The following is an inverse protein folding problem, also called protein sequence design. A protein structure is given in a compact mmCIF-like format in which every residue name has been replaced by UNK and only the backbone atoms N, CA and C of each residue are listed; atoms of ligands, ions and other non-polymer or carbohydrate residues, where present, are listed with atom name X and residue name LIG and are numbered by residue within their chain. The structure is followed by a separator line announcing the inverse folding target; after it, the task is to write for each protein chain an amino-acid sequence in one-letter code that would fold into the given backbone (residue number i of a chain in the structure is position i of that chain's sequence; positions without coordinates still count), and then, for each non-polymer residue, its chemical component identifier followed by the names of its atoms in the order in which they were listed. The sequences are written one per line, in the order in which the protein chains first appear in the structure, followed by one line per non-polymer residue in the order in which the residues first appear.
data_IF_380337485214
#
_entry.id   IF_380337485214
#
_cell.length_a   1.000
_cell.length_b   1.000
_cell.length_c   1.000
_cell.angle_alpha   90.00
_cell.angle_beta   90.00
_cell.angle_gamma   90.00
#
_symmetry.space_group_name_H-M   'P 1'
#
loop_
_entity.id
_entity.type
_entity.pdbx_description
1 polymer ?
#
# COMPACT_ATOMS: atom_id res chain seq x y z
N UNK A 1 -12.04 -13.16 -12.78
CA UNK A 1 -10.48 -12.71 -13.36
C UNK A 1 -10.14 -11.06 -13.84
N UNK A 2 -9.77 -10.63 -13.63
CA UNK A 2 -9.32 -9.09 -14.00
C UNK A 2 -7.94 -9.29 -14.46
N UNK A 3 -7.37 -9.75 -15.83
CA UNK A 3 -6.00 -9.59 -16.18
C UNK A 3 -5.73 -8.47 -15.96
N UNK A 4 -6.33 -7.37 -16.45
CA UNK A 4 -5.78 -5.65 -16.65
C UNK A 4 -5.33 -5.12 -15.27
N UNK A 5 -5.86 -5.61 -13.85
CA UNK A 5 -5.60 -5.13 -12.62
C UNK A 5 -4.37 -6.13 -11.79
N UNK A 6 -4.98 -7.61 -11.72
CA UNK A 6 -4.36 -8.92 -11.40
C UNK A 6 -3.33 -9.61 -12.30
N UNK A 7 -2.43 -10.55 -11.40
CA UNK A 7 -1.24 -11.16 -12.18
C UNK A 7 -2.04 -12.30 -11.73
N UNK A 8 -2.62 -12.82 -10.72
CA UNK A 8 -2.99 -13.67 -10.14
C UNK A 8 -4.78 -13.99 -10.12
N UNK A 9 -5.34 -15.14 -10.89
CA UNK A 9 -6.23 -15.53 -10.72
C UNK A 9 -7.42 -15.45 -9.09
N UNK A 10 -8.01 -14.19 -8.93
CA UNK A 10 -8.68 -14.22 -7.52
C UNK A 10 -9.62 -15.65 -7.14
N UNK A 11 -9.48 -15.97 -6.09
CA UNK A 11 -9.92 -17.41 -5.21
C UNK A 11 -10.92 -17.06 -4.55
N UNK A 12 -12.59 -17.19 -4.42
CA UNK A 12 -13.41 -16.86 -3.63
C UNK A 12 -13.84 -17.26 -2.94
N UNK A 13 -14.20 -17.69 -1.69
CA UNK A 13 -14.74 -18.90 -1.23
C UNK A 13 -16.54 -18.47 -1.22
N UNK A 14 -16.76 -17.20 -1.15
CA UNK A 14 -18.23 -16.83 -0.75
C UNK A 14 -18.11 -15.47 -1.59
N UNK A 15 -19.39 -14.94 -2.39
CA UNK A 15 -19.53 -13.86 -2.35
C UNK A 15 -21.08 -13.47 -2.27
N UNK A 16 -21.61 -12.18 -1.72
CA UNK A 16 -22.42 -12.08 -1.65
C UNK A 16 -23.19 -10.57 -2.14
N UNK A 17 -23.94 -9.96 -2.42
CA UNK A 17 -24.22 -8.95 -2.52
C UNK A 17 -25.52 -8.38 -3.26
N UNK A 18 -25.74 -7.28 -3.81
CA UNK A 18 -26.76 -6.44 -4.59
C UNK A 18 -26.40 -6.09 -5.56
N UNK A 19 -26.65 -6.14 -6.76
CA UNK A 19 -25.93 -5.55 -8.09
C UNK A 19 -27.20 -5.13 -9.25
N UNK A 20 -27.37 -3.99 -9.57
CA UNK A 20 -28.44 -3.03 -10.28
C UNK A 20 -27.77 -2.82 -11.73
N UNK A 21 -28.40 -3.05 -12.71
CA UNK A 21 -28.15 -2.49 -13.80
C UNK A 21 -29.17 -1.81 -14.52
N UNK A 22 -29.19 -0.35 -14.95
CA UNK A 22 -30.14 0.43 -15.64
C UNK A 22 -29.42 0.49 -17.11
N UNK A 23 -30.46 0.18 -17.82
CA UNK A 23 -29.93 0.70 -19.42
C UNK A 23 -30.84 1.88 -20.00
N UNK A 24 -30.30 3.00 -20.14
CA UNK A 24 -30.90 4.46 -20.87
C UNK A 24 -30.38 4.51 -22.24
N UNK A 25 -31.02 3.40 -23.23
CA UNK A 25 -30.26 4.04 -24.65
C UNK A 25 -29.14 3.96 -24.68
N UNK A 26 -28.82 5.31 -24.68
CA UNK A 26 -26.96 5.77 -24.91
C UNK A 26 -26.09 5.62 -24.02
N UNK A 27 -26.92 4.99 -22.61
CA UNK A 27 -25.94 5.08 -21.34
C UNK A 27 -26.24 3.87 -20.54
N UNK A 28 -25.10 2.76 -20.28
CA UNK A 28 -25.42 1.88 -18.88
C UNK A 28 -24.87 2.07 -17.67
N UNK A 29 -25.37 2.25 -16.57
CA UNK A 29 -25.53 1.73 -15.16
C UNK A 29 -24.93 0.46 -14.75
N UNK A 30 -23.91 0.37 -14.13
CA UNK A 30 -23.95 -1.20 -13.16
C UNK A 30 -23.31 -0.84 -11.73
N UNK A 31 -24.32 -0.89 -10.78
CA UNK A 31 -23.85 -0.79 -9.59
C UNK A 31 -23.54 -2.08 -8.41
N UNK A 32 -22.40 -2.04 -7.55
CA UNK A 32 -22.71 -3.02 -7.09
C UNK A 32 -22.76 -2.44 -5.69
N UNK A 33 -23.82 -3.13 -4.29
CA UNK A 33 -23.72 -2.48 -3.38
C UNK A 33 -23.98 -3.62 -1.88
N UNK A 34 -23.45 -3.52 -0.91
CA UNK A 34 -23.65 -3.99 0.57
C UNK A 34 -22.75 -5.44 -0.26
N UNK A 35 -21.35 -5.36 -0.74
CA UNK A 35 -20.79 -6.48 -1.04
C UNK A 35 -20.23 -7.47 -0.01
N UNK A 36 -19.81 -8.40 0.04
CA UNK A 36 -19.18 -8.97 1.30
C UNK A 36 -18.82 -10.28 -0.10
N UNK A 37 -17.27 -10.60 0.57
CA UNK A 37 -16.47 -11.10 -0.60
C UNK A 37 -15.61 -11.80 0.62
N UNK A 38 -15.61 -13.61 1.09
CA UNK A 38 -14.43 -13.97 1.24
C UNK A 38 -13.66 -14.40 0.21
N UNK A 39 -12.17 -13.71 0.39
CA UNK A 39 -11.26 -13.90 -0.73
C UNK A 39 -9.76 -14.75 0.33
N UNK A 40 -9.54 -15.84 0.19
CA UNK A 40 -8.47 -16.30 0.56
C UNK A 40 -8.80 -16.39 2.33
N UNK A 41 -9.74 -15.67 3.16
CA UNK A 41 -9.47 -16.22 3.82
C UNK A 41 -9.04 -14.69 4.54
N UNK A 42 -9.40 -13.33 3.90
CA UNK A 42 -9.54 -12.30 3.61
C UNK A 42 -11.28 -12.04 3.71
N UNK A 43 -11.52 -10.71 4.63
CA UNK A 43 -13.19 -10.37 4.54
C UNK A 43 -13.21 -8.69 3.53
N UNK A 44 -13.55 -8.70 2.13
CA UNK A 44 -13.67 -7.71 1.58
C UNK A 44 -14.99 -7.38 1.29
N UNK A 45 -15.28 -6.07 1.91
CA UNK A 45 -16.84 -5.42 2.22
C UNK A 45 -17.09 -4.14 1.03
N UNK A 46 -17.71 -3.87 0.63
CA UNK A 46 -17.89 -2.47 0.01
C UNK A 46 -19.07 -2.34 -1.36
N UNK A 47 -18.72 -1.54 -2.17
CA UNK A 47 -19.74 -1.61 -3.55
C UNK A 47 -18.30 -1.04 -4.64
N UNK A 48 -19.34 -0.73 -5.72
CA UNK A 48 -18.20 -0.06 -7.01
C UNK A 48 -19.82 0.36 -7.97
N UNK A 49 -19.21 1.49 -8.80
CA UNK A 49 -20.34 2.02 -9.96
C UNK A 49 -19.27 2.18 -10.99
N UNK A 50 -20.21 2.20 -12.12
CA UNK A 50 -20.03 1.97 -13.45
C UNK A 50 -21.22 2.86 -14.03
N UNK A 51 -20.77 3.92 -14.68
CA UNK A 51 -21.58 4.31 -15.59
C UNK A 51 -20.69 4.66 -17.17
N UNK A 52 -21.40 3.92 -18.10
CA UNK A 52 -20.67 3.93 -19.25
C UNK A 52 -21.71 4.50 -20.43
N UNK A 53 -21.20 5.82 -21.25
CA UNK A 53 -21.46 6.56 -22.18
C UNK A 53 -21.24 6.83 -23.42
N UNK A 54 -21.76 7.19 -24.26
CA UNK A 54 -21.26 6.89 -25.60
C UNK A 54 -19.85 8.37 -25.77
N UNK A 55 -19.63 9.06 -24.68
CA UNK A 55 -19.02 9.72 -24.92
C UNK A 55 -18.31 10.13 -23.80
N UNK A 56 -18.48 9.35 -22.29
CA UNK A 56 -17.89 9.56 -21.19
C UNK A 56 -18.59 8.68 -20.18
N UNK A 57 -17.59 8.28 -18.92
CA UNK A 57 -18.49 7.40 -18.43
C UNK A 57 -17.36 7.43 -16.98
N UNK A 58 -17.74 6.92 -15.85
CA UNK A 58 -17.24 6.50 -14.94
C UNK A 58 -16.91 5.24 -14.19
N UNK A 59 -15.99 4.89 -14.13
CA UNK A 59 -15.85 3.92 -12.97
C UNK A 59 -15.55 3.90 -11.43
N UNK A 60 -16.09 3.62 -10.48
CA UNK A 60 -15.58 3.90 -8.61
C UNK A 60 -15.75 2.31 -8.36
N UNK A 61 -14.77 2.66 -7.50
CA UNK A 61 -14.83 0.97 -6.39
C UNK A 61 -14.76 1.98 -5.12
N UNK A 62 -15.13 1.63 -3.68
CA UNK A 62 -15.06 1.32 -2.36
C UNK A 62 -15.32 0.36 -1.61
N UNK A 63 -14.02 0.16 -1.13
CA UNK A 63 -14.08 -1.31 -0.54
C UNK A 63 -12.62 -1.30 0.87
N UNK A 64 -13.93 -1.65 1.84
CA UNK A 64 -12.56 -2.02 2.95
C UNK A 64 -12.71 -3.60 2.71
N UNK A 65 -11.58 -4.05 3.55
CA UNK A 65 -10.80 -5.42 3.83
C UNK A 65 -10.44 -5.48 5.23
N UNK A 66 -10.59 -6.95 5.51
CA UNK A 66 -9.63 -7.03 6.77
C UNK A 66 -9.08 -8.43 6.86
N UNK A 67 -8.38 -8.49 7.64
CA UNK A 67 -8.06 -9.95 8.10
C UNK A 67 -7.06 -10.88 7.02
N UNK A 68 -6.00 -9.78 6.18
CA UNK A 68 -4.97 -10.19 4.60
C UNK A 68 -4.00 -10.45 5.55
N UNK A 69 -3.46 -11.89 4.83
CA UNK A 69 -2.39 -12.62 5.51
C UNK A 69 -1.02 -12.12 4.09
N UNK A 70 -0.86 -11.09 4.31
CA UNK A 70 1.09 -11.15 3.73
C UNK A 70 1.88 -11.57 3.72
N UNK A 71 2.11 -12.13 5.21
CA UNK A 71 3.06 -13.28 5.26
C UNK A 71 3.27 -14.42 4.71
N UNK A 72 1.81 -14.62 4.85
CA UNK A 72 1.92 -16.54 3.75
C UNK A 72 1.83 -16.25 2.59
N UNK A 73 0.93 -15.09 1.64
CA UNK A 73 0.93 -14.57 0.41
C UNK A 73 1.73 -13.17 -0.05
N UNK A 74 2.89 -13.19 -0.96
CA UNK A 74 2.80 -11.29 -1.42
C UNK A 74 2.00 -10.22 -1.42
N UNK A 75 2.07 -9.27 -0.28
CA UNK A 75 1.23 -8.13 -0.70
C UNK A 75 1.07 -7.74 -2.23
N UNK A 76 1.87 -8.05 -3.30
CA UNK A 76 1.70 -8.29 -4.68
C UNK A 76 0.52 -8.64 -5.29
N UNK A 77 -0.07 -10.32 -4.63
CA UNK A 77 -1.07 -10.78 -5.04
C UNK A 77 -2.18 -10.22 -4.31
N UNK A 78 -2.41 -9.54 -3.31
CA UNK A 78 -3.68 -8.60 -2.85
C UNK A 78 -4.34 -7.65 -3.32
N UNK A 79 -3.08 -6.96 -3.93
CA UNK A 79 -3.49 -5.65 -4.67
C UNK A 79 -3.46 -5.47 -6.09
N UNK A 80 -4.42 -4.77 -6.85
CA UNK A 80 -4.40 -4.44 -8.34
C UNK A 80 -3.22 -3.50 -8.46
N UNK A 81 -1.84 -4.70 -8.90
CA UNK A 81 -0.39 -4.35 -9.06
C UNK A 81 -0.84 -3.16 -10.27
N UNK A 82 -1.18 -3.70 -11.36
CA UNK A 82 -1.15 -2.64 -12.54
C UNK A 82 -1.59 -1.27 -12.80
N UNK A 83 -2.25 -1.19 -11.67
CA UNK A 83 -3.34 0.16 -11.07
C UNK A 83 -2.03 1.38 -10.60
N UNK A 84 -0.73 0.70 -10.37
CA UNK A 84 -0.01 1.44 -9.74
C UNK A 84 1.24 1.90 -10.49
N UNK A 85 1.75 3.20 -10.22
CA UNK A 85 3.26 3.65 -10.79
C UNK A 85 3.92 2.87 -10.28
N UNK A 86 5.54 2.40 -11.65
CA UNK A 86 5.95 1.42 -12.05
C UNK A 86 7.09 1.73 -10.73
N UNK A 87 7.02 2.27 -9.73
CA UNK A 87 8.03 2.82 -8.96
C UNK A 87 7.13 2.26 -7.66
N UNK A 88 6.07 2.25 -7.39
CA UNK A 88 5.34 2.05 -6.46
C UNK A 88 5.37 0.38 -5.97
N UNK A 89 4.85 0.06 -7.26
CA UNK A 89 4.92 -1.70 -7.95
C UNK A 89 6.28 -2.17 -7.75
N UNK A 90 7.29 -1.59 -7.82
CA UNK A 90 8.38 -2.44 -7.77
C UNK A 90 8.97 -2.00 -6.07
N UNK A 91 8.24 -1.14 -5.26
CA UNK A 91 8.38 -1.45 -3.97
C UNK A 91 7.59 -2.29 -2.82
N UNK A 92 6.61 -2.37 -3.77
CA UNK A 92 5.34 -3.70 -3.42
C UNK A 92 6.10 -5.04 -3.41
N UNK A 93 6.72 -4.76 -4.55
CA UNK A 93 7.35 -6.20 -4.91
C UNK A 93 8.40 -6.72 -4.27
N UNK A 94 9.54 -5.83 -3.26
CA UNK A 94 10.59 -5.98 -2.86
C UNK A 94 9.92 -6.72 -1.45
N UNK A 95 9.48 -7.86 -1.41
CA UNK A 95 9.37 -8.42 0.04
C UNK A 95 8.40 -7.75 1.02
N UNK A 96 7.73 -7.28 0.76
CA UNK A 96 6.92 -6.37 1.80
C UNK A 96 5.83 -7.35 2.07
N UNK A 97 5.39 -7.64 3.46
CA UNK A 97 4.65 -8.38 4.00
C UNK A 97 4.27 -8.11 5.26
N UNK A 98 3.42 -8.89 6.24
CA UNK A 98 2.49 -8.54 7.19
C UNK A 98 1.15 -8.84 7.76
N UNK A 99 0.88 -8.71 8.19
CA UNK A 99 -1.02 -8.80 8.43
C UNK A 99 -1.48 -7.81 8.44
N UNK A 100 -2.44 -7.17 7.84
CA UNK A 100 -2.87 -6.27 7.80
C UNK A 100 -4.53 -6.62 7.93
N UNK A 101 -4.58 -6.17 9.85
CA UNK A 101 -6.21 -6.14 10.16
C UNK A 101 -7.37 -5.73 9.78
N UNK A 102 -7.10 -4.45 9.00
CA UNK A 102 -8.22 -3.47 8.59
C UNK A 102 -6.98 -2.63 7.36
N UNK A 103 -7.89 -2.52 6.15
CA UNK A 103 -7.68 -1.47 5.23
C UNK A 103 -9.01 -0.76 4.27
N UNK A 104 -8.74 0.31 3.39
CA UNK A 104 -9.62 0.57 2.59
C UNK A 104 -8.71 0.84 0.91
N UNK A 105 -9.65 0.62 -0.10
CA UNK A 105 -8.93 1.06 -1.05
C UNK A 105 -10.34 1.82 -2.08
N UNK A 106 -10.38 3.16 -2.46
CA UNK A 106 -11.02 3.81 -3.36
C UNK A 106 -10.48 3.85 -4.60
N UNK A 107 -11.04 4.20 -5.44
CA UNK A 107 -10.58 4.30 -6.93
C UNK A 107 -11.41 4.80 -7.37
N UNK A 108 -11.79 6.09 -8.13
CA UNK A 108 -12.04 6.64 -9.39
C UNK A 108 -11.41 6.97 -10.68
N UNK A 109 -11.90 6.44 -11.77
CA UNK A 109 -11.24 6.64 -12.74
C UNK A 109 -12.64 7.12 -14.04
N UNK A 110 -12.01 8.07 -14.62
CA UNK A 110 -13.09 8.28 -15.57
C UNK A 110 -13.19 7.87 -17.07
N UNK A 111 -13.79 7.32 -17.92
CA UNK A 111 -14.04 6.55 -19.21
C UNK A 111 -14.92 7.39 -20.12
N UNK A 112 -14.04 6.86 -21.41
CA UNK A 112 -14.54 7.87 -22.36
C UNK A 112 -12.97 8.15 -23.54
N UNK A 113 -13.70 8.89 -24.81
CA UNK A 113 -12.58 8.83 -25.63
C UNK A 113 -11.30 9.56 -24.93
N UNK A 114 -11.84 10.54 -24.07
CA UNK A 114 -10.59 11.54 -23.97
C UNK A 114 -10.07 11.15 -21.96
N UNK A 115 -10.75 10.41 -21.48
CA UNK A 115 -9.72 9.81 -20.27
C UNK A 115 -8.84 9.13 -20.36
N UNK A 116 -7.65 9.73 -19.59
CA UNK A 116 -6.65 8.83 -19.86
C UNK A 116 -6.25 8.42 -18.66
N UNK A 117 -4.99 7.68 -18.19
CA UNK A 117 -5.08 6.88 -17.33
C UNK A 117 -4.27 7.50 -16.25
N UNK A 118 -3.95 9.19 -16.19
CA UNK A 118 -3.78 10.34 -15.57
C UNK A 118 -4.45 10.51 -14.25
N UNK A 119 -5.82 10.14 -14.90
CA UNK A 119 -7.03 10.87 -14.31
C UNK A 119 -7.55 9.49 -13.45
N UNK A 120 -6.82 8.71 -13.32
CA UNK A 120 -7.13 7.49 -11.98
C UNK A 120 -6.62 8.26 -10.61
N UNK A 121 -8.12 8.21 -10.08
CA UNK A 121 -7.81 8.66 -8.59
C UNK A 121 -7.78 7.28 -7.90
N UNK A 122 -6.68 7.21 -6.84
CA UNK A 122 -6.78 6.10 -5.78
C UNK A 122 -6.11 6.35 -4.53
N UNK A 123 -7.30 6.29 -3.70
CA UNK A 123 -7.02 6.22 -2.24
C UNK A 123 -6.65 4.87 -1.68
N UNK A 124 -5.24 4.44 -1.09
CA UNK A 124 -5.08 3.12 -0.10
C UNK A 124 -4.64 3.11 1.10
N UNK A 125 -5.53 2.86 2.01
CA UNK A 125 -5.14 2.97 3.56
C UNK A 125 -5.20 1.95 4.12
N UNK A 126 -3.90 1.00 4.97
CA UNK A 126 -3.61 0.17 5.35
C UNK A 126 -3.22 0.18 7.30
N UNK A 127 -3.75 -0.70 7.98
CA UNK A 127 -2.74 -0.94 8.97
C UNK A 127 -2.29 -2.00 9.33
N UNK A 128 -1.25 -2.52 9.66
CA UNK A 128 -0.30 -3.03 9.63
C UNK A 128 0.64 -3.83 11.01
N UNK A 129 0.42 -4.90 10.82
CA UNK A 129 0.90 -5.46 12.31
C UNK A 129 1.65 -6.32 12.04
N UNK A 130 2.99 -6.74 12.68
CA UNK A 130 3.80 -7.94 12.41
C UNK A 130 4.48 -7.95 11.45
N UNK A 131 4.69 -6.59 10.32
CA UNK A 131 5.11 -6.26 8.98
C UNK A 131 6.74 -6.44 8.70
N UNK A 132 7.06 -6.54 7.78
CA UNK A 132 8.48 -6.29 7.54
C UNK A 132 8.52 -5.97 6.48
N UNK A 133 9.17 -4.58 6.10
CA UNK A 133 9.65 -4.15 4.60
C UNK A 133 11.21 -3.81 4.73
N UNK A 134 12.05 -3.45 3.18
CA UNK A 134 12.73 -2.68 3.53
C UNK A 134 13.02 -1.15 2.63
N UNK A 135 13.15 -0.36 3.59
CA UNK A 135 13.22 1.08 3.34
C UNK A 135 13.85 1.18 1.96
N UNK A 136 14.69 0.49 1.32
CA UNK A 136 15.50 0.79 0.11
C UNK A 136 16.20 0.03 -0.26
N UNK A 137 16.31 -0.69 -1.36
CA UNK A 137 17.51 -1.69 -1.97
C UNK A 137 18.97 -1.26 -0.93
N UNK A 138 19.36 -2.21 -0.17
CA UNK A 138 21.04 -2.27 0.25
C UNK A 138 20.17 -2.22 1.28
N UNK A 139 19.36 -1.35 2.04
CA UNK A 139 19.07 -0.85 3.60
C UNK A 139 18.82 -1.92 4.43
N UNK A 140 19.28 -2.22 6.01
CA UNK A 140 18.57 -2.49 6.95
C UNK A 140 17.05 -2.82 6.64
N UNK A 141 16.98 -4.40 6.92
CA UNK A 141 15.10 -4.73 6.69
C UNK A 141 14.49 -3.99 8.22
N UNK A 142 13.44 -3.44 8.23
CA UNK A 142 12.57 -3.22 9.67
C UNK A 142 11.66 -4.72 9.55
N UNK A 143 11.71 -5.11 10.79
CA UNK A 143 10.91 -6.52 10.66
C UNK A 143 10.15 -5.66 12.44
N UNK A 144 9.15 -6.65 12.32
CA UNK A 144 7.72 -6.58 13.48
C UNK A 144 7.33 -4.97 13.68
N UNK A 145 6.73 -4.53 12.23
CA UNK A 145 6.23 -3.27 11.66
C UNK A 145 4.79 -3.22 12.35
N UNK A 146 4.66 -2.20 13.42
CA UNK A 146 3.39 -1.99 13.65
C UNK A 146 3.05 -0.89 13.05
N UNK A 147 2.22 -0.35 12.43
CA UNK A 147 1.51 1.20 12.04
C UNK A 147 0.79 1.47 11.21
N UNK A 148 0.50 2.43 9.92
CA UNK A 148 -0.42 2.75 8.93
C UNK A 148 0.29 3.23 8.05
N UNK A 149 -0.44 3.22 6.29
CA UNK A 149 0.15 3.34 5.42
C UNK A 149 -0.85 3.60 4.80
N UNK A 150 -0.37 4.94 3.84
CA UNK A 150 -1.76 5.93 3.17
C UNK A 150 -0.98 6.34 2.32
N UNK A 151 -1.48 5.80 0.76
CA UNK A 151 -1.16 5.71 -0.62
C UNK A 151 -2.05 7.09 -1.18
N UNK A 152 -2.33 8.40 -1.36
CA UNK A 152 -3.34 9.06 -1.79
C UNK A 152 -2.48 10.01 -3.22
N UNK A 153 -2.79 9.74 -4.49
CA UNK A 153 -2.59 11.51 -4.85
C UNK A 153 -1.06 11.18 -4.97
N UNK A 154 -0.71 10.21 -5.39
CA UNK A 154 0.91 9.46 -5.93
C UNK A 154 1.70 10.01 -4.95
N UNK A 155 1.08 10.15 -3.23
CA UNK A 155 2.10 10.07 -2.25
C UNK A 155 1.85 9.29 -1.02
N UNK A 156 2.82 8.52 -1.03
CA UNK A 156 2.88 7.14 0.12
C UNK A 156 3.14 7.95 1.13
N UNK A 157 2.93 7.87 2.24
CA UNK A 157 2.67 8.19 3.80
C UNK A 157 2.91 6.95 4.83
N UNK A 158 3.89 6.80 5.39
CA UNK A 158 3.57 5.86 6.41
C UNK A 158 3.92 5.80 7.81
N UNK A 159 3.30 5.67 9.17
CA UNK A 159 3.69 6.16 10.43
C UNK A 159 3.99 5.27 10.92
N UNK A 160 5.01 4.80 11.43
CA UNK A 160 5.71 3.07 11.96
C UNK A 160 5.66 3.83 13.45
N UNK A 161 4.83 2.95 13.97
CA UNK A 161 4.48 3.27 15.86
C UNK A 161 5.91 2.27 16.49
N UNK A 162 6.14 1.23 15.62
CA UNK A 162 7.11 0.47 16.58
C UNK A 162 7.64 -0.40 15.15
N UNK A 163 8.87 -0.93 15.21
CA UNK A 163 9.54 -1.57 14.36
C UNK A 163 11.17 -2.01 15.12
N UNK A 164 11.74 -2.65 14.36
CA UNK A 164 12.94 -3.60 14.49
C UNK A 164 13.95 -3.59 13.44
N UNK A 165 15.25 -3.12 13.86
CA UNK A 165 16.24 -3.58 12.61
C UNK A 165 17.70 -3.80 13.19
N UNK A 166 18.22 -5.03 13.10
CA UNK A 166 19.67 -5.41 13.74
C UNK A 166 19.52 -5.16 15.41
N UNK A 167 18.87 -5.22 16.08
CA UNK A 167 18.65 -4.76 17.55
C UNK A 167 18.36 -3.20 17.86
N UNK A 168 17.83 -2.75 16.92
CA UNK A 168 17.65 -1.19 16.93
C UNK A 168 16.15 -1.09 17.23
N UNK A 169 15.20 -0.90 17.96
CA UNK A 169 14.02 -0.50 18.00
C UNK A 169 13.50 0.71 17.25
N UNK A 170 12.58 0.79 17.10
CA UNK A 170 12.47 2.45 15.83
C UNK A 170 10.88 2.65 16.30
N UNK A 171 10.78 3.78 17.05
CA UNK A 171 9.68 4.38 17.21
C UNK A 171 9.28 5.49 16.87
N UNK A 172 8.01 6.05 16.30
CA UNK A 172 7.08 7.69 16.36
C UNK A 172 7.76 7.78 14.98
N UNK A 173 8.36 6.65 13.85
CA UNK A 173 8.80 6.83 12.40
C UNK A 173 7.44 7.21 11.12
N UNK A 174 8.25 7.99 10.52
CA UNK A 174 7.35 8.29 9.59
C UNK A 174 8.41 8.67 8.15
N UNK A 175 8.00 7.87 6.98
CA UNK A 175 8.27 7.68 5.81
C UNK A 175 7.43 8.36 4.75
N UNK A 176 8.10 9.42 3.95
CA UNK A 176 7.46 9.59 2.43
C UNK A 176 7.67 9.98 1.58
N UNK A 177 7.48 8.99 0.26
CA UNK A 177 7.47 9.00 -0.98
C UNK A 177 6.89 9.66 -1.58
N UNK A 178 7.09 10.85 -2.64
CA UNK A 178 6.54 11.61 -3.75
C UNK A 178 7.10 11.28 -5.09
N UNK A 179 6.37 11.37 -5.74
CA UNK A 179 6.92 11.87 -7.11
C UNK A 179 7.76 12.38 -7.26
N UNK A 180 9.03 12.21 -7.97
CA UNK A 180 10.11 13.29 -8.33
C UNK A 180 10.56 13.63 -6.90
N UNK A 181 10.33 13.42 -6.05
CA UNK A 181 11.25 14.07 -4.69
C UNK A 181 11.83 12.72 -3.75
N UNK A 182 13.46 13.23 -3.15
CA UNK A 182 13.61 12.44 -2.34
C UNK A 182 12.43 11.44 -0.75
N UNK A 183 12.80 10.58 -0.93
CA UNK A 183 12.29 9.43 0.05
C UNK A 183 12.60 10.61 1.42
N UNK A 184 11.64 10.84 2.19
CA UNK A 184 11.14 10.97 3.40
C UNK A 184 11.28 10.26 4.52
N UNK A 185 12.71 10.46 5.65
CA UNK A 185 12.38 9.34 6.92
C UNK A 185 12.73 10.18 7.80
N UNK A 186 11.88 9.83 8.89
CA UNK A 186 12.17 10.58 10.40
C UNK A 186 11.85 9.35 11.49
N UNK A 187 12.56 9.36 12.52
CA UNK A 187 12.06 8.59 13.75
C UNK A 187 12.57 8.45 15.11
N UNK A 188 12.40 7.97 15.90
CA UNK A 188 13.12 7.62 16.82
C UNK A 188 13.99 6.51 16.98
N UNK A 189 15.19 6.08 17.74
CA UNK A 189 15.66 4.85 17.75
C UNK A 189 16.43 4.78 19.16
N UNK A 190 15.84 3.15 19.26
CA UNK A 190 16.50 3.12 20.47
C UNK A 190 17.37 1.87 20.60
N UNK A 191 18.76 1.88 21.11
CA UNK A 191 19.56 0.68 20.89
C UNK A 191 21.00 0.88 21.96
N UNK A 192 21.36 -0.44 22.28
CA UNK A 192 22.69 -1.08 22.68
C UNK A 192 23.61 -0.23 21.90
N UNK A 193 25.24 0.42 22.41
CA UNK A 193 25.77 0.83 21.65
C UNK A 193 26.47 -0.45 20.50
N UNK A 194 26.47 -1.43 20.71
CA UNK A 194 27.16 -2.82 19.27
C UNK A 194 25.80 -2.77 18.87
N UNK A 195 24.96 -3.23 19.05
CA UNK A 195 23.58 -3.20 17.88
C UNK A 195 23.39 -1.63 16.77
N UNK A 196 23.76 -0.83 17.69
CA UNK A 196 23.66 0.81 16.39
C UNK A 196 24.79 0.84 15.90
N UNK A 197 26.07 0.10 16.32
CA UNK A 197 26.98 0.06 15.19
C UNK A 197 26.36 -0.81 14.25
N UNK A 198 26.33 -2.05 14.41
CA UNK A 198 25.88 -2.89 13.39
C UNK A 198 24.96 -2.49 12.59
N UNK A 199 23.67 -2.04 13.25
CA UNK A 199 22.80 -1.20 12.13
C UNK A 199 23.34 0.09 11.20
N UNK A 200 24.03 0.91 11.76
CA UNK A 200 24.79 1.90 10.87
C UNK A 200 26.25 1.27 9.95
N UNK A 201 26.58 -0.02 10.12
CA UNK A 201 27.56 -0.93 9.20
C UNK A 201 26.95 -1.43 8.19
N UNK A 202 25.42 -1.86 8.58
CA UNK A 202 24.49 -2.34 7.47
C UNK A 202 23.88 -1.52 6.23
N UNK A 203 24.21 0.06 6.93
CA UNK A 203 23.54 0.69 5.78
C UNK A 203 24.45 1.14 4.73
N UNK A 204 23.93 1.56 3.57
CA UNK A 204 24.65 1.46 1.84
C UNK A 204 25.51 3.03 2.00
N UNK A 205 26.54 3.02 1.65
CA UNK A 205 27.16 3.83 1.79
C UNK A 205 26.45 5.12 1.46
N UNK A 206 26.21 6.15 2.59
CA UNK A 206 25.71 7.46 2.15
C UNK A 206 25.62 8.49 0.84
N UNK A 207 26.92 8.27 0.44
CA UNK A 207 26.67 8.65 -0.62
C UNK A 207 26.30 8.44 -2.09
N UNK A 208 25.79 7.14 -2.03
CA UNK A 208 24.79 6.44 -3.24
C UNK A 208 23.65 6.80 -3.05
N UNK A 209 23.04 7.50 -2.32
CA UNK A 209 21.28 7.92 -1.74
C UNK A 209 21.35 8.72 -2.86
N UNK A 210 19.92 9.27 -3.58
CA UNK A 210 19.51 9.97 -3.60
C UNK A 210 19.17 10.79 -2.91
N UNK A 211 19.99 12.27 -2.42
CA UNK A 211 19.85 13.65 -1.35
C UNK A 211 18.71 13.46 -0.86
N UNK A 212 18.96 12.32 0.21
CA UNK A 212 17.41 12.98 1.47
C UNK A 212 17.79 13.32 2.66
N UNK A 213 16.98 14.60 2.87
CA UNK A 213 17.10 14.73 4.13
C UNK A 213 17.01 13.76 5.01
N UNK A 214 18.20 12.72 5.68
CA UNK A 214 17.95 12.11 6.72
C UNK A 214 18.07 12.89 8.04
N UNK A 215 17.29 13.22 9.31
CA UNK A 215 17.30 13.64 9.98
C UNK A 215 17.36 12.76 11.39
N UNK A 216 18.81 12.46 11.82
CA UNK A 216 18.29 11.29 13.05
C UNK A 216 18.74 12.09 14.66
N UNK A 217 18.01 12.21 14.87
CA UNK A 217 17.94 12.71 16.12
C UNK A 217 17.70 11.75 17.47
N UNK A 218 18.67 11.45 18.22
CA UNK A 218 19.41 10.08 19.17
C UNK A 218 19.95 10.78 20.08
N UNK A 219 19.31 10.23 21.49
CA UNK A 219 19.72 10.09 22.66
C UNK A 219 20.75 8.67 23.07
N UNK A 220 22.02 9.16 22.78
CA UNK A 220 22.94 7.97 23.37
C UNK A 220 23.26 7.97 24.56
N UNK A 221 22.45 7.04 25.65
CA UNK A 221 22.94 6.67 26.95
C UNK A 221 24.12 5.65 26.76
N UNK A 222 25.10 5.75 27.23
CA UNK A 222 26.64 5.38 27.37
C UNK A 222 26.84 4.84 28.93
N UNK A 223 27.02 3.89 29.54
CA UNK A 223 27.51 3.54 30.63
C UNK A 223 29.21 4.04 30.81
#
# INVERSE_FOLDING_TARGET
YFPELFDVPMQLSHAEGVVEWVYDGPNTMISGRDLNVDWDGAQVSGGFGLIAGQQSGQFGLDIAFADVDAISRPLSQWLPMKAFEPKLREWLENDIGGLVPQGSLKLSQPLGPAASSDQLSATLALEVTQGHLPIAPEWPRLEDVEGRLLWQGGVLQAQVEHAQSHGVEVSQGTIRMEKEQPLQLSGSLQSDGASLLNFVQAMPDMDTLPRSDITVDGIIEGD
#
